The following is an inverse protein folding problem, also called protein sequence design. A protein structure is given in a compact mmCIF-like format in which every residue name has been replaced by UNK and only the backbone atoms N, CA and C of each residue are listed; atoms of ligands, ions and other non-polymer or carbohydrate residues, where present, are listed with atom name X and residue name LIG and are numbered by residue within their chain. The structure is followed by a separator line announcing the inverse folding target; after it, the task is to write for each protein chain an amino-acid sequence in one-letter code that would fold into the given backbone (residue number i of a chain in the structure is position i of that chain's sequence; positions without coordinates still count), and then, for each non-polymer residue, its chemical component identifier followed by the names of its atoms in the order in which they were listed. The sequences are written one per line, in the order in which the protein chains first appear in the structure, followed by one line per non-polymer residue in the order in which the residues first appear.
data_IF_643048963885
#
_entry.id   IF_643048963885
#
_cell.length_a   1.000
_cell.length_b   1.000
_cell.length_c   1.000
_cell.angle_alpha   90.00
_cell.angle_beta   90.00
_cell.angle_gamma   90.00
#
_symmetry.space_group_name_H-M   'P 1'
#
loop_
_entity.id
_entity.type
_entity.pdbx_description
1 polymer ?
#
# COMPACT_ATOMS: atom_id res chain seq x y z
N UNK A 1 14.25 9.20 -9.30
CA UNK A 1 13.22 10.29 -8.95
C UNK A 1 12.98 11.11 -10.21
N UNK A 2 13.68 11.02 -11.08
CA UNK A 2 12.99 11.38 -12.45
C UNK A 2 11.61 10.93 -13.23
N UNK A 3 11.36 9.55 -12.75
CA UNK A 3 10.38 8.63 -12.75
C UNK A 3 9.04 8.66 -11.97
N UNK A 4 9.67 9.40 -10.51
CA UNK A 4 8.37 9.77 -9.72
C UNK A 4 7.54 10.75 -10.61
N UNK A 5 8.61 11.93 -10.35
CA UNK A 5 8.08 13.66 -10.89
C UNK A 5 7.05 13.19 -12.20
N UNK A 6 7.84 12.28 -13.33
CA UNK A 6 7.13 12.49 -14.74
C UNK A 6 5.97 11.39 -14.60
N UNK A 7 5.68 10.28 -13.50
CA UNK A 7 5.00 9.20 -14.28
C UNK A 7 4.17 8.72 -13.31
N UNK A 8 5.19 8.11 -12.42
CA UNK A 8 4.98 7.56 -10.89
C UNK A 8 3.54 8.49 -10.16
N UNK A 9 3.96 9.31 -10.38
CA UNK A 9 3.01 10.38 -9.38
C UNK A 9 1.38 10.54 -9.80
N UNK A 10 1.55 10.66 -11.03
CA UNK A 10 0.06 10.55 -12.24
C UNK A 10 -0.88 9.44 -11.97
N UNK A 11 -0.13 8.23 -11.05
CA UNK A 11 -0.77 7.01 -10.90
C UNK A 11 -1.82 7.12 -9.24
N UNK A 12 -0.81 8.30 -8.56
CA UNK A 12 -1.41 8.56 -7.23
C UNK A 12 -2.86 9.81 -7.65
N UNK A 13 -3.27 10.38 -8.37
CA UNK A 13 -3.84 11.09 -8.48
C UNK A 13 -4.41 11.23 -10.25
N UNK A 14 -5.03 10.20 -10.65
CA UNK A 14 -5.14 10.24 -12.17
C UNK A 14 -6.37 11.20 -12.85
N UNK A 15 -7.26 11.52 -11.39
CA UNK A 15 -8.36 12.68 -11.97
C UNK A 15 -8.46 14.02 -11.12
N UNK A 16 -7.23 14.12 -10.64
CA UNK A 16 -6.85 15.52 -10.08
C UNK A 16 -5.60 16.40 -10.55
N UNK A 17 -5.32 17.16 -11.63
CA UNK A 17 -4.18 17.96 -11.78
C UNK A 17 -3.67 18.62 -10.97
N UNK A 18 -4.66 19.20 -9.72
CA UNK A 18 -3.74 19.64 -8.73
C UNK A 18 -3.11 18.81 -7.77
N UNK A 19 -3.37 17.37 -7.32
CA UNK A 19 -2.84 16.70 -6.40
C UNK A 19 -1.69 16.23 -7.14
N UNK A 20 -1.69 16.09 -8.58
CA UNK A 20 -0.37 15.81 -8.75
C UNK A 20 0.70 17.10 -8.93
N UNK A 21 0.28 18.40 -9.53
CA UNK A 21 1.10 19.22 -9.03
C UNK A 21 2.12 19.20 -8.33
N UNK A 22 0.83 18.86 -6.73
CA UNK A 22 1.28 18.67 -4.85
C UNK A 22 2.47 17.80 -5.06
N UNK A 23 1.88 17.06 -4.98
CA UNK A 23 2.98 15.53 -5.34
C UNK A 23 4.57 15.68 -5.93
N UNK A 24 4.51 16.57 -7.12
CA UNK A 24 5.53 17.30 -8.11
C UNK A 24 6.61 17.42 -7.07
N UNK A 25 5.60 18.82 -6.60
CA UNK A 25 6.58 19.95 -5.94
C UNK A 25 6.98 19.37 -4.43
N UNK A 26 5.84 18.92 -3.99
CA UNK A 26 6.65 18.69 -2.40
C UNK A 26 7.10 17.53 -2.00
N UNK A 27 7.17 16.29 -3.19
CA UNK A 27 8.17 15.07 -3.09
C UNK A 27 9.78 15.75 -3.28
N UNK A 28 9.17 16.53 -4.07
CA UNK A 28 10.60 17.12 -4.75
C UNK A 28 11.55 17.78 -3.47
N UNK A 29 10.82 18.83 -2.77
CA UNK A 29 10.93 19.98 -2.16
C UNK A 29 11.50 18.84 -0.48
N UNK A 30 10.60 17.93 -0.51
CA UNK A 30 11.17 17.46 1.04
C UNK A 30 11.72 16.16 0.93
N UNK A 31 12.10 15.58 -0.18
CA UNK A 31 13.72 14.37 -0.52
C UNK A 31 14.35 14.97 -0.66
N UNK A 32 14.49 16.78 -1.02
CA UNK A 32 16.18 17.19 -0.87
C UNK A 32 16.50 17.42 0.27
N UNK A 33 15.46 17.79 1.16
CA UNK A 33 15.76 17.76 2.71
C UNK A 33 15.95 16.28 3.69
N UNK A 34 15.06 15.58 3.31
CA UNK A 34 15.02 13.76 3.88
C UNK A 34 15.78 12.64 2.89
N UNK A 35 16.86 12.46 3.24
CA UNK A 35 17.20 11.04 2.86
C UNK A 35 16.28 10.25 2.84
N UNK A 36 15.65 9.74 3.76
CA UNK A 36 14.57 8.73 4.07
C UNK A 36 13.23 9.03 2.87
N UNK A 37 12.68 9.82 2.66
CA UNK A 37 11.47 10.32 1.87
C UNK A 37 12.48 9.99 -0.05
N UNK A 38 13.28 10.01 -0.10
CA UNK A 38 14.05 10.19 -0.86
C UNK A 38 14.38 8.90 -1.55
N UNK A 39 14.61 7.86 -0.70
CA UNK A 39 14.70 6.87 -0.67
C UNK A 39 13.46 5.92 -0.87
N UNK A 40 11.91 6.47 -0.67
CA UNK A 40 11.01 5.93 -0.92
C UNK A 40 10.43 6.60 -1.74
N UNK A 41 10.84 7.75 -2.17
CA UNK A 41 10.32 7.69 -4.09
C UNK A 41 11.03 7.10 -4.97
N UNK A 42 12.37 6.68 -4.54
CA UNK A 42 13.28 5.85 -5.25
C UNK A 42 12.53 4.37 -5.50
N UNK A 43 12.37 3.82 -4.41
CA UNK A 43 11.98 2.51 -4.06
C UNK A 43 10.33 2.35 -4.36
N UNK A 44 9.42 3.24 -4.73
CA UNK A 44 8.36 3.36 -5.56
C UNK A 44 7.94 3.40 -6.86
N UNK A 45 9.46 4.17 -6.95
CA UNK A 45 9.87 4.24 -9.05
C UNK A 45 10.12 3.18 -9.39
N UNK A 46 11.16 1.99 -8.58
CA UNK A 46 11.92 1.08 -8.87
C UNK A 46 10.53 0.19 -9.07
N UNK A 47 9.91 0.12 -7.93
CA UNK A 47 8.27 -1.16 -8.18
C UNK A 47 7.54 -0.58 -9.20
N UNK A 48 7.27 0.69 -9.86
CA UNK A 48 6.31 1.02 -10.53
C UNK A 48 6.84 1.21 -12.31
N UNK A 49 8.06 0.96 -12.18
CA UNK A 49 9.09 0.48 -13.99
C UNK A 49 8.91 -0.65 -13.36
N UNK A 50 9.12 -1.77 -12.16
CA UNK A 50 8.96 -3.32 -12.58
C UNK A 50 7.56 -3.64 -12.89
N UNK A 51 6.73 -3.10 -12.39
CA UNK A 51 5.08 -3.17 -13.23
C UNK A 51 4.99 -2.92 -14.68
N UNK A 52 5.63 -1.82 -15.39
CA UNK A 52 5.70 -1.57 -16.28
C UNK A 52 6.65 -2.31 -17.43
N UNK A 53 7.27 -2.68 -17.27
CA UNK A 53 8.49 -3.44 -17.76
C UNK A 53 8.20 -5.13 -16.97
N UNK A 54 7.39 -5.69 -17.08
CA UNK A 54 7.40 -7.67 -16.74
C UNK A 54 8.60 -8.11 -17.18
N UNK A 55 9.69 -8.04 -18.29
CA UNK A 55 10.47 -8.63 -18.46
C UNK A 55 12.07 -8.36 -18.08
N UNK A 56 11.82 -7.32 -17.03
CA UNK A 56 12.98 -7.14 -16.02
C UNK A 56 12.76 -6.74 -14.66
N UNK A 57 11.49 -7.48 -14.35
CA UNK A 57 11.04 -7.08 -13.30
C UNK A 57 11.90 -7.25 -11.96
N UNK A 58 12.94 -8.14 -12.32
CA UNK A 58 13.55 -8.69 -11.02
C UNK A 58 14.59 -8.07 -11.12
N UNK A 59 15.34 -6.92 -11.49
CA UNK A 59 16.01 -6.11 -11.61
C UNK A 59 15.66 -4.80 -10.49
N UNK A 60 14.49 -4.39 -11.16
CA UNK A 60 14.06 -3.62 -10.20
C UNK A 60 12.96 -4.05 -9.16
N UNK A 61 12.59 -4.75 -9.21
CA UNK A 61 12.47 -5.37 -7.61
C UNK A 61 13.86 -5.35 -6.55
N UNK A 62 14.87 -5.54 -6.95
CA UNK A 62 16.27 -5.95 -6.24
C UNK A 62 16.70 -4.07 -6.06
N UNK A 63 16.32 -3.24 -6.88
CA UNK A 63 16.16 -1.70 -6.39
C UNK A 63 15.19 -1.08 -4.95
N UNK A 64 13.93 -1.76 -5.67
CA UNK A 64 12.97 -1.64 -5.10
C UNK A 64 13.32 -1.97 -3.54
N UNK A 65 13.90 -3.32 -3.09
CA UNK A 65 14.36 -3.59 -1.60
C UNK A 65 15.53 -2.83 -1.45
N UNK A 66 16.71 -2.83 -2.34
CA UNK A 66 17.24 -1.94 -1.67
C UNK A 66 17.20 -0.46 -1.41
N UNK A 67 16.69 0.46 -1.93
CA UNK A 67 15.96 1.47 -1.80
C UNK A 67 14.96 1.76 -0.73
N UNK A 68 14.05 0.49 0.05
CA UNK A 68 13.56 0.35 0.94
C UNK A 68 13.78 0.09 2.38
N UNK A 69 14.96 -0.80 2.31
CA UNK A 69 15.54 -0.74 3.53
C UNK A 69 16.08 0.69 4.08
N UNK A 70 17.03 0.87 2.93
CA UNK A 70 17.65 2.45 3.28
C UNK A 70 16.54 3.32 4.10
N UNK A 71 15.57 3.30 3.20
CA UNK A 71 14.42 4.18 3.62
C UNK A 71 13.58 4.29 5.27
N UNK A 72 13.48 2.93 5.20
CA UNK A 72 13.17 2.36 6.49
C UNK A 72 14.49 2.69 7.59
N UNK A 73 15.09 2.29 7.38
CA UNK A 73 16.46 2.46 8.41
C UNK A 73 16.55 3.61 8.76
N UNK A 74 16.65 4.89 7.89
CA UNK A 74 16.92 6.43 7.75
C UNK A 74 15.74 7.03 8.46
N UNK A 75 14.78 6.54 8.24
CA UNK A 75 13.13 6.60 8.64
C UNK A 75 13.38 6.69 10.30
N UNK A 76 13.75 5.28 11.15
CA UNK A 76 14.29 4.92 12.19
C UNK A 76 14.77 5.73 13.02
N UNK A 77 16.28 5.89 12.38
CA UNK A 77 17.00 6.58 13.19
C UNK A 77 16.83 8.33 12.96
N UNK A 78 15.93 9.08 12.12
CA UNK A 78 15.69 10.85 11.83
C UNK A 78 14.55 10.93 12.74
N UNK A 79 13.86 10.19 12.86
CA UNK A 79 12.67 10.40 13.55
C UNK A 79 11.94 9.95 14.82
N UNK A 80 12.78 10.30 15.88
CA UNK A 80 12.41 10.44 17.21
C UNK A 80 10.84 10.59 17.81
N UNK A 81 10.60 12.28 17.20
CA UNK A 81 9.24 12.60 17.72
C UNK A 81 8.63 13.54 16.57
N UNK A 82 7.84 13.48 16.53
CA UNK A 82 6.55 14.05 14.73
C UNK A 82 6.62 15.49 15.87
N UNK A 83 6.90 16.66 15.06
CA UNK A 83 6.61 17.69 14.97
C UNK A 83 6.24 18.55 13.25
N UNK A 84 6.16 19.74 13.87
CA UNK A 84 5.18 20.37 12.32
C UNK A 84 6.80 20.50 11.30
N UNK A 85 7.94 20.41 11.80
CA UNK A 85 9.45 20.46 10.49
C UNK A 85 9.04 19.20 9.96
N UNK A 86 8.77 17.85 10.35
CA UNK A 86 8.98 16.37 9.61
C UNK A 86 8.06 15.67 9.50
N UNK A 87 6.16 16.61 9.78
CA UNK A 87 5.24 15.90 9.55
C UNK A 87 4.98 15.65 7.90
N UNK A 88 5.49 16.54 6.93
CA UNK A 88 5.06 16.52 5.55
C UNK A 88 6.35 14.86 5.11
N UNK A 89 7.47 15.40 5.71
CA UNK A 89 8.48 13.84 5.49
C UNK A 89 7.82 12.58 5.82
N UNK A 90 7.30 12.48 7.24
CA UNK A 90 6.57 11.60 7.56
C UNK A 90 5.22 11.33 6.99
N UNK A 91 4.99 11.61 6.17
CA UNK A 91 3.48 11.57 5.51
C UNK A 91 3.65 10.51 4.06
N UNK A 92 4.73 11.59 3.42
CA UNK A 92 5.07 11.17 2.08
C UNK A 92 5.80 10.08 2.32
N UNK A 93 6.98 9.58 3.44
CA UNK A 93 7.47 8.59 3.36
C UNK A 93 6.47 7.42 3.79
N UNK A 94 5.13 7.19 4.75
CA UNK A 94 4.46 6.69 5.59
C UNK A 94 3.42 6.02 4.12
N UNK A 95 2.91 7.17 3.11
CA UNK A 95 1.87 6.79 1.99
C UNK A 95 2.50 6.11 1.41
N UNK A 96 3.94 6.68 0.58
CA UNK A 96 4.51 5.67 -0.64
C UNK A 96 5.11 4.22 0.15
N UNK A 97 5.59 4.43 1.41
CA UNK A 97 5.64 2.80 1.44
C UNK A 97 4.30 1.60 1.70
N UNK A 98 3.31 2.13 2.29
CA UNK A 98 2.36 1.95 2.08
C UNK A 98 1.93 1.29 1.10
N UNK A 99 1.76 2.24 -0.11
CA UNK A 99 1.35 2.09 -1.61
C UNK A 99 2.61 0.42 -2.18
N UNK A 100 4.10 0.95 -1.74
CA UNK A 100 5.38 0.08 -2.19
C UNK A 100 4.74 -1.48 -1.63
N UNK A 101 4.39 -1.63 -0.01
CA UNK A 101 4.23 -2.85 0.53
C UNK A 101 3.05 -3.55 -0.24
N UNK A 102 2.00 -2.60 -0.18
CA UNK A 102 1.04 -3.17 -1.12
C UNK A 102 1.04 -3.67 -2.95
N UNK A 103 1.89 -3.15 -3.05
CA UNK A 103 2.42 -3.39 -4.30
C UNK A 103 3.55 -4.89 -4.43
N UNK A 104 4.08 -4.44 -3.33
CA UNK A 104 5.32 -6.29 -3.12
C UNK A 104 4.31 -7.27 -3.20
N UNK A 105 3.06 -7.69 -2.45
CA UNK A 105 1.84 -8.16 -2.45
C UNK A 105 1.76 -9.11 -3.73
N UNK A 106 2.07 -8.89 -4.73
CA UNK A 106 2.14 -9.45 -6.30
C UNK A 106 2.48 -10.66 -6.23
N UNK A 107 1.84 -11.79 -6.91
CA UNK A 107 2.36 -13.34 -6.44
C UNK A 107 3.54 -13.47 -7.89
N UNK A 108 3.06 -12.75 -8.78
CA UNK A 108 4.03 -12.55 -9.56
C UNK A 108 5.54 -12.45 -9.39
N UNK A 109 5.98 -11.74 -8.32
CA UNK A 109 7.07 -10.83 -8.27
C UNK A 109 7.73 -11.87 -6.88
N UNK A 110 7.27 -13.31 -6.30
CA UNK A 110 8.00 -13.82 -5.54
C UNK A 110 8.53 -15.11 -6.19
N UNK A 111 9.72 -14.83 -5.71
CA UNK A 111 10.77 -15.41 -6.27
C UNK A 111 11.18 -16.52 -5.57
N UNK A 112 10.55 -17.00 -4.67
CA UNK A 112 10.77 -18.22 -4.13
C UNK A 112 11.84 -18.22 -2.47
N UNK A 113 12.08 -16.46 -2.30
CA UNK A 113 13.13 -16.15 -1.28
C UNK A 113 12.85 -16.38 0.18
N UNK A 114 11.42 -16.45 0.15
CA UNK A 114 10.55 -16.74 1.24
C UNK A 114 10.08 -17.74 1.42
N UNK A 115 9.91 -18.53 0.62
CA UNK A 115 9.39 -19.65 0.26
C UNK A 115 8.87 -20.76 1.61
N UNK A 116 10.16 -20.29 2.64
CA UNK A 116 10.03 -20.87 4.48
C UNK A 116 8.83 -20.58 4.71
N UNK A 117 8.10 -19.29 4.39
CA UNK A 117 7.31 -18.27 5.38
C UNK A 117 5.79 -18.76 4.76
N UNK A 118 4.84 -19.42 4.93
CA UNK A 118 3.72 -19.34 5.56
C UNK A 118 3.07 -18.23 4.72
N UNK A 119 2.24 -18.57 3.24
CA UNK A 119 1.83 -17.24 2.49
C UNK A 119 0.56 -16.38 3.66
N UNK A 120 -0.08 -17.03 4.70
CA UNK A 120 -0.73 -16.18 5.00
C UNK A 120 -0.18 -15.45 6.37
N UNK A 121 0.78 -16.42 6.88
CA UNK A 121 1.83 -15.32 7.52
C UNK A 121 2.57 -14.11 6.87
N UNK A 122 2.82 -13.87 5.41
CA UNK A 122 3.51 -13.12 5.05
C UNK A 122 2.28 -12.03 4.81
N UNK A 123 0.94 -12.15 4.44
CA UNK A 123 -0.16 -11.62 4.84
C UNK A 123 -0.15 -10.76 5.69
N UNK A 124 -0.71 -11.15 7.25
CA UNK A 124 -0.89 -11.07 8.07
C UNK A 124 0.50 -9.88 8.26
N UNK A 125 1.76 -10.30 8.41
CA UNK A 125 3.06 -9.19 8.19
C UNK A 125 2.60 -7.68 7.77
N UNK A 126 2.51 -7.84 6.36
CA UNK A 126 2.04 -7.09 5.83
C UNK A 126 0.79 -6.16 5.95
N UNK A 127 -0.21 -6.47 6.57
CA UNK A 127 -1.30 -5.82 6.91
C UNK A 127 -0.97 -5.37 7.82
N UNK A 128 -0.21 -5.80 8.98
CA UNK A 128 0.34 -5.27 10.49
C UNK A 128 1.28 -4.10 10.03
N UNK A 129 2.05 -3.92 9.48
CA UNK A 129 2.69 -2.61 8.39
C UNK A 129 2.15 -1.93 8.11
N UNK A 130 0.45 -1.94 7.06
CA UNK A 130 -0.34 -1.03 6.68
C UNK A 130 -1.16 -0.53 7.88
N UNK A 131 -1.59 -1.25 8.87
CA UNK A 131 -2.86 -1.07 10.21
C UNK A 131 -0.83 -0.04 10.84
N UNK A 132 0.07 -0.34 11.26
CA UNK A 132 0.54 0.32 12.16
C UNK A 132 0.97 1.99 11.16
N UNK A 133 0.39 2.10 10.23
CA UNK A 133 1.10 3.34 9.37
C UNK A 133 -0.58 4.22 9.30
N UNK A 134 -1.24 3.22 9.72
CA UNK A 134 -3.06 3.70 9.93
C UNK A 134 -2.99 4.55 11.16
N UNK A 135 -2.28 3.36 11.90
CA UNK A 135 -2.21 4.13 13.50
C UNK A 135 -1.64 5.24 13.45
N UNK A 136 -0.39 5.38 12.78
CA UNK A 136 0.63 6.82 13.11
C UNK A 136 -0.37 8.11 12.35
N UNK A 137 -0.90 7.88 11.49
CA UNK A 137 -2.04 8.87 11.22
C UNK A 137 -2.92 9.79 11.95
N UNK A 138 -3.14 8.51 12.56
CA UNK A 138 -4.58 8.79 13.51
C UNK A 138 -3.69 9.23 14.64
N UNK A 139 -2.93 8.98 15.47
CA UNK A 139 -2.50 9.07 16.57
C UNK A 139 -1.89 10.68 16.84
N UNK A 140 -0.72 10.99 15.29
CA UNK A 140 0.39 12.06 15.52
C UNK A 140 -0.65 13.02 14.87
N UNK A 141 -1.97 13.24 14.59
CA UNK A 141 -2.71 14.27 14.13
C UNK A 141 -2.67 14.72 12.93
N UNK A 142 -1.67 14.22 12.18
CA UNK A 142 -1.32 14.72 10.76
C UNK A 142 -2.15 14.79 9.46
N UNK A 143 -3.20 14.35 9.91
CA UNK A 143 -4.23 14.61 8.97
C UNK A 143 -5.52 15.89 9.07
N UNK A 144 -5.18 16.28 10.12
CA UNK A 144 -5.59 17.38 10.76
C UNK A 144 -4.86 18.97 10.58
N UNK A 145 -3.40 18.63 10.39
CA UNK A 145 -3.25 19.72 10.34
C UNK A 145 -2.36 19.84 8.27
N UNK A 146 -2.43 19.20 7.50
CA UNK A 146 -2.32 19.42 6.41
C UNK A 146 -3.18 19.13 5.36
N UNK A 147 -3.64 20.18 5.09
CA UNK A 147 -4.59 20.06 3.93
C UNK A 147 -4.48 19.30 3.06
N UNK A 148 -3.70 18.78 2.33
CA UNK A 148 -3.71 17.46 1.21
C UNK A 148 -3.47 16.36 1.61
N UNK A 149 -3.45 15.89 3.20
CA UNK A 149 -3.63 14.81 3.11
C UNK A 149 -5.51 14.74 3.73
N UNK A 150 -5.94 15.67 3.68
CA UNK A 150 -7.30 15.62 3.58
C UNK A 150 -7.69 15.37 2.32
N UNK A 151 -7.34 16.28 1.32
CA UNK A 151 -7.47 16.06 0.01
C UNK A 151 -7.30 14.76 -0.39
N UNK A 152 -6.50 13.78 -0.28
CA UNK A 152 -5.99 12.83 -0.85
C UNK A 152 -7.05 11.47 0.37
N UNK A 153 -7.09 11.90 1.34
CA UNK A 153 -8.41 10.83 2.02
C UNK A 153 -9.80 10.98 1.63
N UNK A 154 -9.89 12.68 1.19
CA UNK A 154 -10.90 12.94 1.14
C UNK A 154 -11.61 12.94 -0.37
N UNK A 155 -10.47 12.70 -1.22
CA UNK A 155 -11.22 11.98 -2.93
C UNK A 155 -11.46 11.13 -2.82
N UNK A 156 -13.34 10.95 -3.07
CA UNK A 156 -14.13 9.96 -3.17
C UNK A 156 -13.71 9.49 -4.29
N UNK A 157 -13.40 8.17 -4.69
CA UNK A 157 -13.52 7.37 -5.72
C UNK A 157 -14.94 6.59 -5.91
N UNK A 158 -15.66 7.00 -5.93
CA UNK A 158 -16.79 6.39 -6.24
C UNK A 158 -17.09 5.32 -7.43
N UNK A 159 -16.13 5.47 -8.46
CA UNK A 159 -16.51 4.95 -9.42
C UNK A 159 -15.93 3.54 -9.46
N UNK A 160 -14.76 3.47 -8.54
CA UNK A 160 -13.63 2.34 -8.35
C UNK A 160 -14.15 1.24 -7.66
N UNK A 161 -15.03 2.21 -6.44
CA UNK A 161 -15.41 1.15 -5.30
C UNK A 161 -16.47 -0.37 -5.96
N UNK A 162 -17.11 0.34 -7.27
CA UNK A 162 -18.34 -0.61 -7.50
C UNK A 162 -17.18 -1.96 -8.30
N UNK A 163 -16.04 -1.46 -8.96
CA UNK A 163 -15.22 -2.61 -9.72
C UNK A 163 -14.24 -3.05 -8.99
N UNK A 164 -13.79 -2.93 -7.43
CA UNK A 164 -13.14 -3.75 -6.58
C UNK A 164 -14.16 -4.52 -6.31
N UNK A 165 -15.49 -4.01 -5.44
CA UNK A 165 -16.16 -4.82 -5.04
C UNK A 165 -16.71 -5.95 -6.40
N UNK A 166 -16.74 -6.16 -7.51
CA UNK A 166 -16.87 -6.46 -8.30
C UNK A 166 -15.57 -8.19 -8.76
N UNK A 167 -14.51 -7.29 -8.38
CA UNK A 167 -13.07 -8.29 -8.05
C UNK A 167 -12.96 -9.18 -6.91
N UNK A 168 -13.15 -8.17 -5.71
CA UNK A 168 -13.25 -9.11 -4.67
C UNK A 168 -14.28 -10.70 -5.08
N UNK A 169 -15.31 -9.97 -4.99
CA UNK A 169 -16.37 -11.05 -5.25
C UNK A 169 -15.65 -12.65 -5.98
N UNK A 170 -15.20 -11.89 -7.51
CA UNK A 170 -14.88 -12.92 -8.63
C UNK A 170 -13.44 -14.10 -7.86
N UNK A 171 -12.54 -13.23 -6.80
CA UNK A 171 -11.70 -13.65 -6.54
C UNK A 171 -11.95 -15.03 -4.84
N UNK A 172 -13.32 -14.61 -4.52
CA UNK A 172 -13.55 -15.07 -3.67
C UNK A 172 -14.28 -16.25 -3.61
N UNK A 173 -14.77 -16.23 -5.01
CA UNK A 173 -15.62 -17.52 -5.97
C UNK A 173 -14.31 -18.49 -6.24
N UNK A 174 -13.48 -17.60 -6.43
CA UNK A 174 -12.54 -17.96 -7.14
C UNK A 174 -12.12 -19.57 -6.01
N UNK A 175 -11.46 -18.99 -4.62
CA UNK A 175 -10.90 -19.54 -3.74
C UNK A 175 -12.40 -20.80 -3.43
N UNK A 176 -13.32 -20.55 -3.34
CA UNK A 176 -14.38 -21.86 -3.23
C UNK A 176 -13.96 -22.48 -4.37
N UNK A 177 -14.10 -22.14 -5.19
CA UNK A 177 -13.92 -23.15 -6.64
C UNK A 177 -12.35 -24.10 -6.45
N UNK A 178 -11.58 -23.32 -5.58
CA UNK A 178 -9.93 -24.26 -5.02
C UNK A 178 -9.91 -25.39 -3.90
N UNK A 179 -11.14 -24.88 -3.33
CA UNK A 179 -11.50 -25.26 -1.60
C UNK A 179 -12.23 -26.83 -2.34
N UNK A 180 -13.17 -26.66 -3.48
CA UNK A 180 -13.95 -27.46 -3.91
C UNK A 180 -13.01 -28.35 -4.63
N UNK A 181 -11.86 -28.49 -4.86
CA UNK A 181 -11.28 -29.36 -6.18
C UNK A 181 -9.88 -29.93 -5.60
N UNK A 182 -9.55 -29.05 -4.32
CA UNK A 182 -8.14 -29.50 -3.38
C UNK A 182 -8.21 -30.50 -2.37
N UNK A 183 -9.55 -29.98 -1.51
CA UNK A 183 -9.69 -30.28 -0.20
C UNK A 183 -10.57 -31.58 -0.24
N UNK A 184 -9.41 -32.47 0.36
CA UNK A 184 -10.76 -34.19 0.26
C UNK A 184 -11.18 -34.25 1.28
N UNK A 185 -10.72 -33.90 2.60
CA UNK A 185 -11.88 -33.64 3.89
C UNK A 185 -12.92 -32.87 4.01
N UNK A 186 -14.08 -33.41 3.98
CA UNK A 186 -15.49 -32.70 4.43
C UNK A 186 -15.41 -31.82 5.20
N UNK A 187 -14.59 -32.19 6.15
CA UNK A 187 -15.25 -31.17 7.80
C UNK A 187 -14.01 -29.99 7.18
N UNK A 188 -12.54 -30.05 7.15
CA UNK A 188 -11.99 -28.94 6.71
C UNK A 188 -12.31 -28.48 4.97
N UNK A 189 -12.78 -28.91 4.23
CA UNK A 189 -13.70 -28.40 3.17
C UNK A 189 -14.61 -27.07 3.71
N UNK A 190 -15.79 -28.20 4.26
CA UNK A 190 -16.68 -26.87 5.51
C UNK A 190 -16.47 -25.31 6.16
N UNK A 191 -14.70 -25.82 6.89
CA UNK A 191 -14.11 -25.19 7.50
C UNK A 191 -13.82 -23.78 6.52
N UNK A 192 -13.22 -24.19 5.65
CA UNK A 192 -12.73 -23.15 4.77
C UNK A 192 -14.01 -22.57 4.00
N UNK A 193 -14.65 -23.30 3.74
CA UNK A 193 -16.16 -22.43 2.96
C UNK A 193 -16.40 -21.58 3.87
N UNK A 194 -16.83 -22.02 5.51
CA UNK A 194 -17.10 -20.65 6.49
C UNK A 194 -15.59 -19.34 6.55
N UNK A 195 -14.29 -19.84 6.68
CA UNK A 195 -13.80 -18.93 6.58
C UNK A 195 -13.66 -18.14 5.08
N UNK A 196 -14.02 -18.74 3.91
CA UNK A 196 -14.31 -17.66 2.56
C UNK A 196 -15.09 -16.73 2.88
N UNK A 197 -16.46 -17.07 3.30
CA UNK A 197 -17.39 -16.23 3.49
C UNK A 197 -17.43 -15.18 4.86
N UNK A 198 -16.81 -15.56 5.45
CA UNK A 198 -16.34 -14.48 6.72
C UNK A 198 -15.11 -13.65 6.17
N UNK A 199 -14.25 -13.86 5.43
CA UNK A 199 -13.63 -13.18 4.37
C UNK A 199 -14.16 -12.00 3.47
N UNK A 200 -15.49 -12.72 2.97
CA UNK A 200 -16.17 -11.70 1.91
C UNK A 200 -16.92 -10.82 2.89
N UNK A 201 -17.61 -10.91 4.04
CA UNK A 201 -18.10 -10.14 5.00
C UNK A 201 -17.42 -9.04 5.45
N UNK A 202 -15.79 -9.11 5.92
CA UNK A 202 -14.89 -8.23 5.82
C UNK A 202 -14.33 -6.97 4.67
N UNK A 203 -14.49 -7.78 3.88
CA UNK A 203 -14.56 -7.02 2.50
C UNK A 203 -15.13 -6.11 2.33
N UNK A 204 -16.77 -6.80 2.26
CA UNK A 204 -18.04 -5.49 1.67
C UNK A 204 -17.71 -4.59 3.11
N UNK A 205 -17.95 -4.77 4.55
CA UNK A 205 -17.49 -3.58 5.38
C UNK A 205 -16.44 -2.99 5.15
N UNK A 206 -15.25 -3.42 5.17
CA UNK A 206 -14.04 -2.94 4.64
C UNK A 206 -14.19 -1.82 3.33
N UNK A 207 -14.79 -2.12 3.04
CA UNK A 207 -15.20 -0.99 1.19
C UNK A 207 -16.34 -0.71 1.45
N UNK A 208 -17.94 -0.98 1.98
CA UNK A 208 -19.07 0.17 1.58
C UNK A 208 -19.12 0.74 3.26
N UNK A 209 -18.79 0.09 4.12
CA UNK A 209 -18.75 0.98 5.30
C UNK A 209 -17.90 0.83 6.32
N UNK A 210 -17.36 1.67 6.09
CA UNK A 210 -15.76 1.65 7.10
C UNK A 210 -16.50 2.71 7.94
N UNK A 211 -16.50 1.62 9.13
CA UNK A 211 -16.98 2.94 10.23
C UNK A 211 -15.97 3.90 10.98
N UNK A 212 -14.82 3.22 10.67
CA UNK A 212 -13.35 3.76 11.68
C UNK A 212 -13.05 4.97 10.61
N UNK A 213 -12.71 4.63 9.70
CA UNK A 213 -11.75 5.71 8.54
C UNK A 213 -12.90 7.21 8.48
N UNK A 214 -14.21 7.47 9.12
CA UNK A 214 -14.66 8.74 9.22
C UNK A 214 -13.95 9.51 10.43
N UNK A 215 -13.19 8.62 11.56
CA UNK A 215 -12.59 9.08 12.40
C UNK A 215 -11.20 10.18 12.08
N UNK A 216 -10.96 9.64 11.16
CA UNK A 216 -9.27 9.76 10.63
C UNK A 216 -9.44 10.70 9.79
N UNK A 217 -10.59 10.94 8.69
CA UNK A 217 -10.97 11.77 7.84
C UNK A 217 -11.30 13.09 8.82
#
# INVERSE_FOLDING_TARGET
MFHFLTIAAHTLAPDSAAVYQYWQQIAYSVASSHNFVRHTLLAFSSLHIAHLQPQDFQKYLVLTSHHHAIAINGFKEQVTSIDGGNCDAIFIFSALLVLTELGLMRPVWDDGSNADIDPVDKLIQQLTVVRNILNLWRDARLVRTEPMIRELVGHRRQPYTDAIVAEAKASLAYLEKINQRMVTDPDEQMLFSKSIRELGVCYYFALLRPMNWRDIL
#
